data_IF_628640645376
#
_entry.id   IF_628640645376
#
_cell.length_a   1.000
_cell.length_b   1.000
_cell.length_c   1.000
_cell.angle_alpha   90.00
_cell.angle_beta   90.00
_cell.angle_gamma   90.00
#
_symmetry.space_group_name_H-M   'P 1'
#
loop_
_entity.id
_entity.type
_entity.pdbx_description
1 polymer ?
#
# COMPACT_ATOMS: atom_id res chain seq x y z
N UNK A 1 -28.32 9.06 -18.58
CA UNK A 1 -29.20 9.34 -17.41
C UNK A 1 -30.12 8.18 -16.94
N UNK A 2 -30.23 7.78 -17.96
CA UNK A 2 -31.18 6.18 -17.36
C UNK A 2 -30.62 5.32 -16.41
N UNK A 3 -29.41 5.12 -16.55
CA UNK A 3 -28.48 4.29 -15.58
C UNK A 3 -28.26 4.93 -14.47
N UNK A 4 -27.80 6.51 -14.42
CA UNK A 4 -28.18 6.72 -13.20
C UNK A 4 -29.53 7.09 -12.44
N UNK A 5 -30.74 6.60 -13.01
CA UNK A 5 -31.47 7.03 -12.31
C UNK A 5 -32.00 5.59 -11.62
N UNK A 6 -31.40 5.08 -12.28
CA UNK A 6 -31.52 3.48 -12.19
C UNK A 6 -30.70 2.89 -10.80
N UNK A 7 -29.45 3.35 -10.93
CA UNK A 7 -28.42 3.50 -9.54
C UNK A 7 -28.61 4.19 -8.46
N UNK A 8 -29.55 5.44 -8.60
CA UNK A 8 -30.54 6.42 -7.49
C UNK A 8 -31.23 5.95 -6.88
N UNK A 9 -32.36 4.93 -7.88
CA UNK A 9 -33.23 4.09 -7.10
C UNK A 9 -32.95 2.71 -6.76
N UNK A 10 -31.81 1.85 -6.69
CA UNK A 10 -30.67 0.87 -6.39
C UNK A 10 -30.77 1.54 -4.65
N UNK A 11 -30.20 2.85 -5.05
CA UNK A 11 -29.17 3.22 -3.53
C UNK A 11 -30.39 3.58 -2.65
N UNK A 12 -31.91 4.05 -2.94
CA UNK A 12 -32.49 4.23 -2.06
C UNK A 12 -33.27 2.89 -1.79
N UNK A 13 -33.37 1.93 -2.09
CA UNK A 13 -34.36 0.56 -2.10
C UNK A 13 -32.91 -0.23 -1.03
N UNK A 14 -31.41 -0.37 -1.65
CA UNK A 14 -30.58 -1.28 -0.52
C UNK A 14 -29.44 -0.78 0.22
N UNK A 15 -29.78 1.06 0.21
CA UNK A 15 -28.70 1.78 0.44
C UNK A 15 -27.34 1.75 -0.29
N UNK A 16 -26.35 2.21 0.59
CA UNK A 16 -25.03 2.83 -0.55
C UNK A 16 -24.39 1.77 -0.27
N UNK A 17 -23.87 0.84 -1.26
CA UNK A 17 -22.34 0.65 -1.38
C UNK A 17 -21.50 0.26 -1.99
N UNK A 18 -19.77 0.39 -2.09
CA UNK A 18 -18.89 0.40 -3.01
C UNK A 18 -18.69 0.20 -4.41
N UNK A 19 -19.69 -0.26 -4.88
CA UNK A 19 -19.81 -1.21 -6.25
C UNK A 19 -20.85 -0.07 -7.13
N UNK A 20 -22.20 0.40 -6.12
CA UNK A 20 -22.90 0.95 -6.26
C UNK A 20 -22.55 2.43 -6.58
N UNK A 21 -21.97 2.80 -5.60
CA UNK A 21 -21.33 4.48 -5.68
C UNK A 21 -20.32 4.51 -6.24
N UNK A 22 -19.66 3.13 -7.33
CA UNK A 22 -18.17 3.37 -8.26
C UNK A 22 -19.30 3.51 -9.39
N UNK A 23 -20.43 2.81 -9.32
CA UNK A 23 -21.01 2.52 -11.11
C UNK A 23 -21.39 4.11 -10.89
N UNK A 24 -22.24 5.07 -9.60
CA UNK A 24 -22.73 6.03 -9.75
C UNK A 24 -21.49 7.54 -10.45
N UNK A 25 -20.52 7.08 -10.01
CA UNK A 25 -19.52 8.10 -10.09
C UNK A 25 -18.86 7.84 -12.02
N UNK A 26 -19.15 6.55 -12.27
CA UNK A 26 -18.51 6.21 -13.85
C UNK A 26 -20.00 7.14 -14.24
N UNK A 27 -21.32 6.92 -14.36
CA UNK A 27 -22.28 7.42 -14.68
C UNK A 27 -22.33 9.21 -15.05
N UNK A 28 -22.11 9.23 -13.69
CA UNK A 28 -22.05 11.13 -13.60
C UNK A 28 -20.43 11.68 -14.84
N UNK A 29 -19.30 10.75 -14.49
CA UNK A 29 -18.26 11.17 -15.88
C UNK A 29 -18.63 11.31 -17.12
N UNK A 30 -19.66 10.43 -17.34
CA UNK A 30 -19.90 9.88 -18.65
C UNK A 30 -20.61 11.20 -19.32
N UNK A 31 -21.48 11.94 -18.41
CA UNK A 31 -22.41 13.34 -18.62
C UNK A 31 -21.32 14.24 -18.57
N UNK A 32 -20.60 14.44 -18.17
CA UNK A 32 -19.63 15.44 -17.96
C UNK A 32 -19.56 15.82 -16.42
N UNK A 33 -20.51 15.21 -15.88
CA UNK A 33 -20.21 16.02 -14.13
C UNK A 33 -19.02 15.24 -13.56
N UNK A 34 -18.05 16.19 -14.03
CA UNK A 34 -16.66 15.67 -12.88
C UNK A 34 -16.54 15.92 -11.23
N UNK A 35 -17.57 17.11 -11.02
CA UNK A 35 -17.42 17.78 -9.74
C UNK A 35 -18.45 16.47 -8.52
N UNK A 36 -19.06 15.98 -9.61
CA UNK A 36 -20.37 14.98 -8.61
C UNK A 36 -19.53 13.94 -8.78
N UNK A 37 -19.24 13.56 -10.33
CA UNK A 37 -18.27 12.04 -10.18
C UNK A 37 -16.77 11.99 -8.86
N UNK A 38 -16.40 13.31 -8.46
CA UNK A 38 -15.19 13.28 -7.91
C UNK A 38 -16.20 13.16 -6.24
N UNK A 39 -17.18 14.08 -6.33
CA UNK A 39 -17.73 13.65 -4.72
C UNK A 39 -18.17 12.34 -4.11
N UNK A 40 -18.57 11.80 -5.47
CA UNK A 40 -18.69 10.09 -5.28
C UNK A 40 -17.94 9.75 -5.03
N UNK A 41 -16.55 8.99 -5.42
CA UNK A 41 -15.56 8.90 -5.59
C UNK A 41 -14.63 8.99 -3.85
N UNK A 42 -14.69 10.33 -3.46
CA UNK A 42 -14.21 10.68 -2.38
C UNK A 42 -15.16 9.59 -1.35
N UNK A 43 -16.55 9.77 -1.14
CA UNK A 43 -17.18 9.20 -0.67
C UNK A 43 -17.06 7.70 -0.20
N UNK A 44 -16.73 6.95 -1.52
CA UNK A 44 -16.33 5.64 -1.37
C UNK A 44 -14.80 5.34 -0.93
N UNK A 45 -14.15 6.08 -1.33
CA UNK A 45 -13.13 5.79 -0.39
C UNK A 45 -12.82 6.46 1.11
N UNK A 46 -13.73 7.14 1.25
CA UNK A 46 -13.69 7.71 3.08
C UNK A 46 -14.73 6.46 3.77
N UNK A 47 -15.70 5.61 2.66
CA UNK A 47 -16.21 4.96 3.34
C UNK A 47 -15.40 3.62 4.17
N UNK A 48 -15.70 3.38 5.40
CA UNK A 48 -14.69 1.91 5.77
C UNK A 48 -15.03 0.45 4.67
N UNK A 49 -15.96 0.77 3.51
CA UNK A 49 -15.99 -0.21 2.73
C UNK A 49 -15.25 -0.67 1.29
N UNK A 50 -14.17 1.00 1.38
CA UNK A 50 -13.29 0.23 0.07
C UNK A 50 -12.28 -0.86 0.26
N UNK A 51 -12.65 -1.48 1.44
CA UNK A 51 -12.58 -3.19 1.18
C UNK A 51 -13.80 -3.94 0.41
N UNK A 52 -14.38 -2.97 0.00
CA UNK A 52 -15.51 -3.70 -0.66
C UNK A 52 -15.10 -4.46 -2.11
N UNK A 53 -14.10 -4.37 -2.42
CA UNK A 53 -13.12 -5.28 -3.59
C UNK A 53 -12.05 -6.60 -2.92
N UNK A 54 -11.78 -6.25 -1.65
CA UNK A 54 -11.14 -7.33 -0.95
C UNK A 54 -11.01 -7.38 -0.02
N UNK A 55 -10.85 -8.72 0.57
CA UNK A 55 -10.61 -8.97 1.93
C UNK A 55 -9.41 -8.97 2.36
N UNK A 56 -9.08 -7.74 2.77
CA UNK A 56 -7.33 -7.73 3.59
C UNK A 56 -7.57 -8.15 5.62
N UNK A 57 -7.29 -8.98 5.49
CA UNK A 57 -6.33 -9.22 7.30
C UNK A 57 -6.48 -8.20 8.15
N UNK A 58 -7.36 -8.01 9.45
CA UNK A 58 -7.07 -6.97 10.25
C UNK A 58 -5.85 -7.47 11.38
N UNK A 59 -5.24 -6.50 12.04
CA UNK A 59 -4.71 -6.71 12.60
C UNK A 59 -5.74 -7.53 14.10
N UNK A 60 -5.29 -9.40 14.28
CA UNK A 60 -6.42 -9.60 15.35
C UNK A 60 -6.24 -9.25 16.53
N UNK A 61 -4.76 -8.50 17.17
CA UNK A 61 -4.39 -8.08 18.29
C UNK A 61 -4.79 -6.80 18.23
N UNK A 62 -5.79 -6.14 18.70
CA UNK A 62 -6.42 -4.84 18.80
C UNK A 62 -6.82 -4.69 20.45
N UNK A 63 -6.42 -3.91 21.27
CA UNK A 63 -5.38 -2.17 20.85
C UNK A 63 -3.86 -3.11 20.47
N UNK A 64 -3.06 -2.79 19.58
CA UNK A 64 -1.84 -2.86 19.55
C UNK A 64 -1.07 -2.32 20.32
N UNK A 65 0.03 -2.82 20.77
CA UNK A 65 0.77 -2.04 21.82
C UNK A 65 2.35 -2.42 21.40
N UNK A 66 2.91 -0.85 22.10
CA UNK A 66 4.00 -0.82 21.49
C UNK A 66 4.83 -1.87 22.82
N UNK A 67 5.93 -2.73 22.01
CA UNK A 67 6.70 -3.79 22.75
C UNK A 67 7.57 -2.70 23.59
N UNK A 68 7.68 -3.83 25.03
CA UNK A 68 8.64 -2.93 26.02
C UNK A 68 9.96 -2.80 25.73
N UNK A 69 10.74 -3.19 24.95
CA UNK A 69 11.69 -2.88 24.48
C UNK A 69 11.46 -1.82 23.79
N UNK A 70 11.16 -0.60 23.26
CA UNK A 70 10.64 0.32 22.27
C UNK A 70 10.63 1.46 23.81
N UNK A 71 9.99 1.20 24.66
CA UNK A 71 9.73 1.54 25.95
C UNK A 71 11.08 1.80 26.88
N UNK A 72 12.15 1.55 26.52
CA UNK A 72 13.35 1.46 27.67
C UNK A 72 14.37 2.59 27.34
N UNK A 73 14.59 3.38 27.69
CA UNK A 73 15.75 4.83 27.20
C UNK A 73 17.02 4.20 27.34
N UNK A 74 17.91 4.10 26.65
CA UNK A 74 19.67 3.57 26.78
C UNK A 74 19.78 4.03 27.76
N UNK A 75 20.88 3.91 28.54
CA UNK A 75 21.48 4.29 29.81
C UNK A 75 22.26 5.45 29.14
N UNK A 76 21.92 6.73 29.71
CA UNK A 76 22.78 7.76 29.63
C UNK A 76 22.16 8.65 28.24
N UNK A 77 20.99 8.22 27.62
CA UNK A 77 19.98 9.10 26.64
C UNK A 77 19.10 9.23 27.15
N UNK A 78 18.26 10.21 26.95
CA UNK A 78 16.82 10.83 26.88
C UNK A 78 16.26 10.76 25.44
N UNK A 79 16.52 9.87 25.12
CA UNK A 79 16.00 9.55 23.61
C UNK A 79 15.26 8.10 23.60
N UNK A 80 14.57 7.54 23.35
CA UNK A 80 13.90 6.27 23.15
C UNK A 80 14.54 5.84 22.22
N UNK A 81 14.66 4.30 21.97
CA UNK A 81 15.39 3.48 20.77
C UNK A 81 14.68 4.02 19.54
N UNK A 82 15.23 3.81 18.25
CA UNK A 82 14.48 4.09 16.96
C UNK A 82 14.70 2.65 15.99
N UNK A 83 13.86 2.25 16.01
CA UNK A 83 13.35 1.09 14.92
C UNK A 83 13.58 1.55 13.53
N UNK A 84 13.79 0.84 12.68
CA UNK A 84 14.30 1.04 11.16
C UNK A 84 13.83 0.04 10.11
N UNK A 85 12.95 0.32 8.89
CA UNK A 85 12.85 -0.24 8.17
C UNK A 85 13.18 -0.32 6.83
N UNK A 86 13.97 -0.88 5.93
CA UNK A 86 14.43 -0.25 4.90
C UNK A 86 13.84 -1.84 3.66
N UNK A 87 13.30 -1.00 2.58
CA UNK A 87 12.74 -1.99 1.84
C UNK A 87 13.18 -1.07 0.16
N UNK A 88 13.82 -2.16 -0.54
CA UNK A 88 13.68 -1.95 -2.17
C UNK A 88 12.68 -1.70 -2.63
N UNK A 89 12.95 -1.24 -3.73
CA UNK A 89 11.79 -0.69 -5.28
C UNK A 89 12.21 -1.89 -5.60
N UNK A 90 11.00 -1.77 -6.40
CA UNK A 90 10.77 -3.06 -7.62
C UNK A 90 10.81 -2.73 -9.05
N UNK A 91 11.45 -3.80 -10.03
CA UNK A 91 11.38 -3.32 -11.29
C UNK A 91 11.01 -4.88 -11.83
N UNK A 92 9.91 -5.12 -13.25
CA UNK A 92 9.78 -6.15 -13.89
C UNK A 92 10.27 -6.16 -15.01
N UNK A 93 10.95 -7.36 -15.34
CA UNK A 93 11.76 -7.82 -16.08
C UNK A 93 10.93 -8.43 -17.19
N UNK A 94 9.72 -8.76 -17.23
CA UNK A 94 9.19 -9.62 -17.94
C UNK A 94 7.49 -9.89 -17.52
N UNK A 95 6.81 -9.49 -18.68
CA UNK A 95 4.98 -9.63 -18.40
C UNK A 95 4.56 -10.62 -19.20
N UNK A 96 3.66 -11.31 -18.62
CA UNK A 96 3.12 -12.72 -19.63
C UNK A 96 1.80 -11.33 -20.59
N UNK A 97 0.80 -12.03 -21.36
CA UNK A 97 0.07 -10.87 -21.98
C UNK A 97 -0.65 -10.64 -20.91
N UNK A 98 -0.64 -11.16 -19.95
CA UNK A 98 -1.85 -11.16 -18.39
C UNK A 98 -1.12 -9.97 -17.68
N UNK A 99 0.27 -8.80 -18.04
CA UNK A 99 1.18 -8.53 -16.78
C UNK A 99 0.36 -7.73 -16.00
N UNK A 100 -0.33 -7.27 -15.99
CA UNK A 100 -1.17 -6.57 -15.03
C UNK A 100 -2.33 -7.34 -13.94
N UNK A 101 -1.15 -7.92 -13.08
CA UNK A 101 -1.76 -8.58 -12.31
C UNK A 101 -2.85 -8.94 -11.64
N UNK A 102 -2.81 -7.40 -11.14
CA UNK A 102 -4.54 -6.54 -10.57
C UNK A 102 -5.68 -6.90 -10.77
N UNK A 103 -5.91 -6.64 -12.48
CA UNK A 103 -6.79 -7.12 -13.11
C UNK A 103 -6.96 -8.42 -13.48
N UNK A 104 -5.78 -9.37 -13.44
CA UNK A 104 -5.88 -10.96 -14.08
C UNK A 104 -6.37 -11.52 -12.89
N UNK A 105 -5.62 -11.24 -11.44
CA UNK A 105 -5.66 -11.88 -10.44
C UNK A 105 -7.23 -11.96 -10.01
N UNK A 106 -8.15 -10.80 -10.66
CA UNK A 106 -9.78 -10.80 -10.64
C UNK A 106 -10.96 -11.69 -11.31
N UNK A 107 -9.96 -11.93 -12.86
CA UNK A 107 -10.97 -13.51 -13.63
C UNK A 107 -10.12 -14.64 -13.79
N UNK A 108 -8.48 -13.87 -14.47
CA UNK A 108 -8.17 -15.05 -15.05
C UNK A 108 -6.51 -15.10 -14.00
N UNK A 109 -6.74 -15.49 -12.86
CA UNK A 109 -5.37 -15.57 -11.61
C UNK A 109 -4.12 -15.83 -12.66
N UNK A 110 -4.48 -17.74 -13.09
CA UNK A 110 -3.71 -18.35 -13.57
C UNK A 110 -2.83 -17.67 -14.95
N UNK A 111 -3.27 -17.20 -15.17
CA UNK A 111 -2.75 -16.45 -16.95
C UNK A 111 -1.96 -15.20 -15.99
N UNK A 112 -1.48 -14.66 -14.82
CA UNK A 112 -0.70 -13.60 -14.68
C UNK A 112 0.93 -14.22 -14.12
N UNK A 113 1.64 -13.57 -15.09
CA UNK A 113 2.92 -14.21 -14.22
C UNK A 113 3.91 -12.94 -15.18
N UNK A 114 4.97 -12.38 -14.35
CA UNK A 114 5.97 -11.48 -14.12
C UNK A 114 7.10 -11.82 -13.68
N UNK A 115 8.05 -11.67 -14.10
CA UNK A 115 9.18 -11.83 -13.39
C UNK A 115 9.87 -10.32 -12.96
N UNK A 116 10.00 -10.11 -11.59
CA UNK A 116 10.18 -9.26 -10.81
C UNK A 116 11.36 -8.99 -9.92
N UNK A 117 12.49 -7.78 -9.92
CA UNK A 117 13.71 -7.85 -9.03
C UNK A 117 13.32 -6.94 -7.94
N UNK A 118 13.72 -6.80 -6.75
CA UNK A 118 13.79 -6.05 -5.86
C UNK A 118 15.15 -5.44 -6.30
N UNK A 119 15.53 -4.14 -6.36
CA UNK A 119 16.43 -3.14 -6.63
C UNK A 119 16.80 -2.31 -5.38
N UNK A 120 17.88 -2.46 -5.04
CA UNK A 120 18.57 -1.57 -4.37
C UNK A 120 19.01 -0.41 -5.01
N UNK A 121 19.33 0.82 -4.92
CA UNK A 121 19.50 1.51 -5.53
C UNK A 121 20.71 2.61 -5.47
N UNK A 122 21.34 3.40 -6.39
CA UNK A 122 22.60 4.08 -5.95
C UNK A 122 22.84 5.29 -7.22
N UNK A 123 23.07 6.30 -7.10
CA UNK A 123 23.28 7.52 -7.65
C UNK A 123 24.96 7.32 -8.58
N UNK A 124 24.69 6.87 -9.86
CA UNK A 124 26.26 7.04 -10.79
C UNK A 124 27.22 7.97 -10.45
N UNK A 125 27.90 7.55 -10.28
CA UNK A 125 28.93 8.78 -10.19
C UNK A 125 29.33 9.68 -8.86
N UNK A 126 28.21 8.88 -7.70
CA UNK A 126 28.13 9.69 -6.79
C UNK A 126 27.94 8.58 -5.46
N UNK A 127 27.69 7.53 -5.45
CA UNK A 127 27.48 6.83 -4.45
C UNK A 127 28.27 5.18 -4.53
N UNK A 128 29.07 4.87 -3.77
CA UNK A 128 30.29 3.79 -4.08
C UNK A 128 29.27 2.27 -3.85
N UNK A 129 28.23 2.64 -3.28
CA UNK A 129 27.71 1.34 -2.75
C UNK A 129 26.07 1.66 -3.00
N UNK A 130 25.09 0.53 -3.54
CA UNK A 130 23.78 0.61 -3.81
C UNK A 130 23.05 0.38 -2.63
N UNK A 131 21.89 0.65 -2.09
CA UNK A 131 21.11 0.41 -0.85
C UNK A 131 19.65 0.25 -0.83
N UNK A 132 19.02 -0.16 -0.15
CA UNK A 132 17.76 0.27 -0.01
C UNK A 132 17.05 1.36 0.12
N UNK A 133 16.61 2.34 -1.05
CA UNK A 133 16.18 3.39 -1.04
C UNK A 133 15.02 3.89 -0.49
N UNK A 134 14.21 3.61 0.30
CA UNK A 134 12.89 3.65 1.35
C UNK A 134 12.90 3.13 2.24
N UNK A 135 12.76 3.95 3.07
CA UNK A 135 13.31 4.30 4.62
C UNK A 135 11.96 4.54 5.52
N UNK A 136 11.75 3.68 6.63
CA UNK A 136 10.78 4.64 7.79
C UNK A 136 12.00 3.72 9.12
N UNK A 137 11.15 4.89 10.09
CA UNK A 137 11.70 5.02 11.60
C UNK A 137 10.60 5.33 12.31
N UNK A 138 10.62 3.99 13.32
CA UNK A 138 10.00 4.87 14.19
C UNK A 138 10.63 4.51 15.60
N UNK A 139 10.06 5.60 16.58
CA UNK A 139 10.39 5.85 18.02
C UNK A 139 9.27 6.45 18.60
N UNK A 140 9.08 5.77 19.84
CA UNK A 140 8.49 6.33 21.28
C UNK A 140 8.87 8.05 21.53
N UNK A 141 7.90 9.07 21.51
CA UNK A 141 8.27 10.47 22.12
C UNK A 141 7.78 10.85 23.04
N UNK A 142 7.67 11.74 24.22
CA UNK A 142 7.08 12.13 24.99
C UNK A 142 6.03 12.99 24.97
N UNK A 143 5.57 12.99 23.73
CA UNK A 143 4.52 13.91 23.92
C UNK A 143 2.73 13.48 23.43
N UNK A 144 1.90 13.29 23.32
CA UNK A 144 0.84 12.37 23.18
C UNK A 144 0.32 13.24 21.50
N UNK A 145 1.18 12.84 21.12
CA UNK A 145 1.07 13.32 19.46
C UNK A 145 1.66 12.38 18.39
N UNK A 146 0.66 12.12 17.55
CA UNK A 146 1.28 11.12 16.43
C UNK A 146 2.60 11.81 15.56
N UNK A 147 3.62 11.97 15.57
CA UNK A 147 4.29 12.48 14.26
C UNK A 147 4.73 12.32 13.29
N UNK A 148 4.18 12.61 12.25
CA UNK A 148 4.36 12.35 11.13
C UNK A 148 5.74 13.71 10.03
N UNK A 149 6.58 12.38 9.50
CA UNK A 149 7.80 13.14 8.84
C UNK A 149 7.72 12.61 7.53
N UNK A 150 8.06 13.41 6.60
CA UNK A 150 8.75 12.87 5.27
C UNK A 150 9.98 13.80 5.30
N UNK A 151 10.93 12.98 4.59
CA UNK A 151 12.18 14.31 4.68
C UNK A 151 11.78 14.38 3.22
N UNK A 152 11.84 13.91 2.19
CA UNK A 152 11.52 14.18 0.94
C UNK A 152 10.92 15.30 0.81
N UNK A 153 9.80 15.16 1.14
CA UNK A 153 8.79 15.76 1.19
C UNK A 153 8.86 17.47 1.85
N UNK A 154 9.89 17.82 2.76
CA UNK A 154 10.16 18.40 3.80
C UNK A 154 8.97 18.76 4.58
N UNK A 155 8.36 17.89 4.91
CA UNK A 155 6.40 17.63 5.56
C UNK A 155 7.08 17.06 6.75
N UNK A 156 6.83 17.53 7.92
CA UNK A 156 6.49 17.64 9.52
C UNK A 156 4.85 17.81 10.10
N UNK A 157 4.33 16.82 10.43
CA UNK A 157 3.25 17.42 10.98
C UNK A 157 2.70 16.57 12.54
N UNK A 158 2.46 17.27 13.61
CA UNK A 158 1.49 16.47 14.85
C UNK A 158 0.26 16.30 14.35
N UNK A 159 -0.20 15.47 14.53
CA UNK A 159 -1.57 14.64 14.58
C UNK A 159 -2.25 14.59 15.87
N UNK A 160 -2.90 15.60 15.81
CA UNK A 160 -3.44 15.39 17.44
C UNK A 160 -5.44 14.93 17.47
N UNK A 161 -6.15 14.76 16.11
CA UNK A 161 -7.22 14.62 16.26
C UNK A 161 -7.07 13.17 15.15
N UNK A 162 -8.15 12.82 15.55
CA UNK A 162 -8.61 11.50 14.53
C UNK A 162 -9.04 12.04 12.92
N UNK A 163 -9.39 13.19 12.64
CA UNK A 163 -10.27 14.18 11.71
C UNK A 163 -9.52 14.05 10.65
N UNK A 164 -7.75 14.96 11.07
CA UNK A 164 -6.88 15.12 10.77
C UNK A 164 -6.10 13.58 10.01
N UNK A 165 -5.88 12.74 10.96
CA UNK A 165 -5.57 11.70 10.61
C UNK A 165 -6.15 10.78 9.05
N UNK A 166 -7.31 10.69 9.40
CA UNK A 166 -8.35 10.31 8.26
C UNK A 166 -8.29 11.15 7.16
N UNK A 167 -8.05 12.32 7.05
CA UNK A 167 -8.39 13.52 6.02
C UNK A 167 -6.78 13.04 4.80
N UNK A 168 -6.68 12.35 4.07
CA UNK A 168 -5.66 12.48 3.27
C UNK A 168 -5.41 13.78 2.17
N UNK A 169 -6.20 14.39 2.14
CA UNK A 169 -6.01 15.15 0.77
C UNK A 169 -5.32 16.84 1.69
N UNK A 170 -5.26 17.29 2.81
CA UNK A 170 -5.21 18.15 2.92
C UNK A 170 -3.50 18.51 3.51
N UNK A 171 -2.98 17.42 2.95
CA UNK A 171 -1.50 17.98 3.51
C UNK A 171 -0.92 16.81 2.48
N UNK A 172 0.78 16.64 2.40
CA UNK A 172 1.74 15.95 1.71
C UNK A 172 1.89 14.53 2.42
N UNK A 173 1.21 14.45 3.50
CA UNK A 173 1.63 13.07 4.26
C UNK A 173 0.42 12.05 4.01
N UNK A 174 -0.71 12.64 3.33
CA UNK A 174 -1.72 11.25 2.88
C UNK A 174 -1.16 10.33 3.14
N UNK A 175 -0.22 9.48 2.13
CA UNK A 175 0.26 8.13 2.21
C UNK A 175 0.58 7.89 3.56
N UNK A 176 1.70 8.52 4.54
CA UNK A 176 1.98 7.89 5.41
C UNK A 176 0.60 7.82 6.68
N UNK A 177 -0.28 8.46 6.76
CA UNK A 177 -1.22 8.91 7.52
C UNK A 177 -2.33 7.42 6.81
N UNK A 178 -2.53 7.11 5.51
CA UNK A 178 -2.56 5.90 5.17
C UNK A 178 -2.26 4.59 5.77
N UNK A 179 -0.81 4.67 5.33
CA UNK A 179 0.18 3.24 5.95
C UNK A 179 0.10 3.59 7.70
N UNK A 180 -0.56 4.41 8.48
CA UNK A 180 -0.25 4.21 9.89
C UNK A 180 -1.76 3.48 9.93
N UNK A 181 -2.99 4.06 9.32
CA UNK A 181 -3.92 2.89 9.06
C UNK A 181 -3.43 1.70 8.91
N UNK A 182 -3.37 1.35 7.84
CA UNK A 182 -3.38 0.37 6.84
C UNK A 182 -2.64 -0.56 8.21
N UNK A 183 -1.39 -0.31 9.08
CA UNK A 183 -0.51 -0.84 10.04
C UNK A 183 -1.63 -1.64 10.93
N UNK A 184 -2.70 -0.93 11.20
CA UNK A 184 -3.47 -1.44 12.70
C UNK A 184 -3.02 -0.27 13.80
N UNK A 185 -1.93 0.26 13.53
CA UNK A 185 -1.59 0.95 14.89
C UNK A 185 -2.61 2.30 15.23
N UNK A 186 -3.45 2.38 14.54
CA UNK A 186 -4.76 3.18 14.46
C UNK A 186 -5.94 2.24 13.03
N UNK A 187 -6.10 1.58 13.95
CA UNK A 187 -7.74 0.82 12.73
C UNK A 187 -8.30 2.15 12.10
N UNK A 188 -9.25 1.82 11.02
CA UNK A 188 -10.08 2.88 10.55
C UNK A 188 -11.25 2.75 11.10
N UNK A 189 -11.19 1.59 12.03
CA UNK A 189 -12.67 1.77 12.92
C UNK A 189 -13.00 3.16 13.90
N UNK A 190 -11.42 3.82 14.28
CA UNK A 190 -11.79 4.81 14.79
C UNK A 190 -12.03 5.80 13.65
N UNK A 191 -12.32 6.12 12.96
CA UNK A 191 -12.91 6.89 11.73
C UNK A 191 -14.27 7.44 12.44
N UNK A 192 -14.70 8.39 12.88
CA UNK A 192 -15.51 9.33 13.01
C UNK A 192 -16.35 9.43 14.41
N UNK A 193 -14.95 8.60 15.14
CA UNK A 193 -15.28 8.37 16.75
C UNK A 193 -14.87 9.66 17.19
N UNK A 194 -15.16 9.91 18.64
CA UNK A 194 -14.92 10.85 19.35
C UNK A 194 -13.85 11.14 20.19
N UNK A 195 -12.86 9.87 20.04
CA UNK A 195 -11.50 9.38 20.49
C UNK A 195 -10.90 10.67 20.25
N UNK A 196 -9.95 10.59 21.16
CA UNK A 196 -8.63 12.13 20.95
C UNK A 196 -7.59 10.86 20.66
N UNK A 197 -6.82 11.37 19.31
CA UNK A 197 -5.15 10.55 19.15
C UNK A 197 -4.19 10.39 20.72
N UNK A 198 -4.32 11.47 21.65
CA UNK A 198 -3.80 11.20 22.54
C UNK A 198 -4.57 10.06 23.77
N UNK A 199 -5.22 10.05 23.63
CA UNK A 199 -6.34 8.87 24.50
C UNK A 199 -6.06 7.24 23.73
N UNK A 200 -6.01 7.04 22.41
CA UNK A 200 -5.35 6.06 21.56
C UNK A 200 -3.98 5.67 21.84
N UNK A 201 -3.22 6.77 21.72
CA UNK A 201 -2.05 6.54 21.91
C UNK A 201 -1.15 6.27 23.62
N UNK A 202 -2.26 6.89 24.39
CA UNK A 202 -1.89 6.43 25.77
C UNK A 202 -2.18 4.96 25.97
N UNK A 203 -3.31 4.41 25.28
CA UNK A 203 -3.48 2.51 25.03
C UNK A 203 -2.43 2.11 24.43
N UNK A 204 -2.32 2.61 23.08
CA UNK A 204 -0.64 2.30 22.25
C UNK A 204 0.19 2.16 23.19
N UNK A 205 0.48 3.26 23.62
CA UNK A 205 2.07 3.02 24.00
C UNK A 205 2.12 3.37 25.61
N UNK A 206 1.88 4.43 26.89
CA UNK A 206 1.77 4.70 27.65
C UNK A 206 0.75 6.50 28.09
N UNK A 207 0.54 6.65 29.06
CA UNK A 207 -0.28 7.62 28.99
C UNK A 207 0.63 9.11 28.75
N UNK A 208 0.33 10.09 28.10
CA UNK A 208 1.10 11.09 28.14
C UNK A 208 2.34 10.84 27.31
N UNK A 209 2.26 9.58 26.57
CA UNK A 209 3.12 9.29 25.39
C UNK A 209 2.71 9.22 23.76
N UNK A 210 3.90 9.18 23.08
CA UNK A 210 3.03 9.43 21.25
C UNK A 210 4.37 8.50 20.82
N UNK A 211 4.34 8.45 19.51
CA UNK A 211 5.08 8.48 18.51
C UNK A 211 5.37 8.85 17.11
N UNK A 212 6.50 9.28 16.80
CA UNK A 212 7.20 9.64 15.95
C UNK A 212 7.60 8.16 14.74
N UNK A 213 7.11 9.14 13.47
CA UNK A 213 6.96 8.15 12.23
C UNK A 213 8.12 8.84 11.44
N UNK A 214 9.09 8.71 10.75
CA UNK A 214 9.73 9.24 9.93
C UNK A 214 9.57 8.33 8.72
N UNK A 215 9.18 9.22 7.54
CA UNK A 215 10.08 8.30 6.42
C UNK A 215 10.96 9.44 5.33
N UNK A 216 11.85 8.27 4.41
CA UNK A 216 12.76 9.02 3.95
C UNK A 216 12.51 8.16 2.31
N UNK A 217 12.66 8.68 1.13
CA UNK A 217 12.77 8.06 0.27
C UNK A 217 14.13 8.50 -0.50
N UNK A 218 15.23 7.64 -0.49
CA UNK A 218 16.50 8.10 -1.20
C UNK A 218 16.50 8.54 -2.96
N UNK A 219 16.86 9.52 -3.16
CA UNK A 219 16.92 10.22 -4.76
C UNK A 219 16.59 9.08 -5.43
N UNK A 220 15.11 8.80 -5.40
CA UNK A 220 14.26 8.19 -6.71
C UNK A 220 13.67 9.63 -7.01
N UNK A 221 13.41 9.95 -8.60
CA UNK A 221 12.28 10.86 -9.00
C UNK A 221 11.03 10.29 -8.96
N UNK A 222 10.23 11.56 -8.77
CA UNK A 222 8.63 11.21 -8.48
C UNK A 222 8.25 10.58 -10.06
N UNK A 223 7.45 9.90 -9.83
CA UNK A 223 7.05 9.20 -10.99
C UNK A 223 7.87 8.09 -11.77
N UNK A 224 8.74 7.62 -11.08
CA UNK A 224 9.64 6.90 -11.42
C UNK A 224 9.50 5.19 -11.90
N UNK A 225 8.04 4.89 -11.67
CA UNK A 225 7.16 3.79 -11.95
C UNK A 225 8.03 2.81 -11.28
N UNK A 226 9.00 2.73 -10.14
CA UNK A 226 9.59 1.51 -9.36
C UNK A 226 8.74 1.36 -8.58
N UNK A 227 7.34 1.64 -8.41
CA UNK A 227 6.44 1.12 -6.77
C UNK A 227 7.22 1.53 -5.85
N UNK A 228 6.89 3.31 -5.60
CA UNK A 228 7.86 4.20 -4.53
C UNK A 228 6.53 3.96 -3.47
N UNK A 229 5.71 4.33 -3.81
CA UNK A 229 4.48 4.95 -2.49
C UNK A 229 4.02 3.31 -1.93
N UNK A 230 4.04 2.23 -2.87
CA UNK A 230 3.45 0.62 -2.33
C UNK A 230 4.45 0.57 -1.59
N UNK A 231 6.18 0.41 -1.88
CA UNK A 231 7.28 0.15 -0.90
C UNK A 231 7.33 1.20 0.38
N UNK A 232 6.86 1.99 0.07
CA UNK A 232 6.98 2.80 0.96
C UNK A 232 5.89 2.70 2.36
N UNK A 233 4.59 3.02 1.77
CA UNK A 233 3.83 1.52 2.16
C UNK A 233 4.23 0.67 3.24
N UNK A 234 4.73 -0.23 2.42
CA UNK A 234 5.45 -1.68 3.08
C UNK A 234 6.20 -1.47 4.41
N UNK A 235 7.25 -0.21 3.87
CA UNK A 235 8.60 0.07 4.99
C UNK A 235 7.48 0.70 6.34
N UNK A 236 6.58 1.11 6.18
CA UNK A 236 6.02 2.46 7.07
C UNK A 236 4.91 0.81 7.81
N UNK A 237 4.59 -0.03 7.20
CA UNK A 237 3.41 -1.07 7.26
C UNK A 237 4.67 -2.07 8.31
N UNK A 238 5.30 -2.54 7.61
CA UNK A 238 6.72 -3.52 8.64
C UNK A 238 6.95 -2.68 9.87
N UNK A 239 7.27 -1.77 9.54
CA UNK A 239 8.31 -0.43 10.93
C UNK A 239 7.15 -0.65 12.16
N UNK A 240 5.61 -0.85 11.87
CA UNK A 240 4.41 -0.80 12.93
C UNK A 240 4.12 -1.72 13.32
N UNK A 241 4.44 -2.95 12.61
CA UNK A 241 3.98 -3.98 12.78
C UNK A 241 4.94 -4.47 14.00
N UNK A 242 6.51 -4.21 13.74
CA UNK A 242 7.27 -5.18 14.21
C UNK A 242 7.43 -4.25 15.60
N UNK A 243 6.95 -2.39 15.54
CA UNK A 243 6.76 -1.95 17.17
C UNK A 243 5.84 -2.29 17.47
N UNK A 244 4.81 -2.90 17.43
CA UNK A 244 3.49 -3.65 18.03
C UNK A 244 3.36 -4.86 18.15
N UNK A 245 4.52 -5.55 18.25
CA UNK A 245 4.45 -6.70 18.00
C UNK A 245 3.45 -7.96 17.67
N UNK A 246 3.38 -7.32 16.15
CA UNK A 246 2.21 -8.22 14.98
C UNK A 246 3.37 -8.69 14.38
N UNK A 247 4.68 -9.04 14.30
CA UNK A 247 5.63 -9.69 14.05
C UNK A 247 6.27 -10.66 15.32
N UNK A 248 6.97 -11.86 14.52
CA UNK A 248 7.45 -12.52 15.18
C UNK A 248 9.01 -11.83 16.27
N UNK A 249 9.61 -11.27 15.38
CA UNK A 249 10.33 -10.52 15.75
C UNK A 249 10.89 -9.25 15.52
N UNK A 250 11.15 -8.32 16.20
CA UNK A 250 11.67 -7.07 16.23
C UNK A 250 12.67 -6.25 14.91
N UNK A 251 13.49 -7.56 14.77
CA UNK A 251 14.61 -7.50 14.03
C UNK A 251 14.63 -8.36 13.17
N UNK A 252 15.82 -8.95 12.09
CA UNK A 252 15.55 -9.91 11.12
C UNK A 252 14.86 -10.10 9.62
N UNK A 253 14.92 -10.79 8.89
CA UNK A 253 13.63 -10.74 8.12
C UNK A 253 12.23 -11.49 8.58
N UNK A 254 11.13 -10.61 7.58
CA UNK A 254 10.13 -11.11 7.89
C UNK A 254 9.94 -12.37 7.19
N UNK A 255 8.93 -13.34 8.02
CA UNK A 255 8.31 -14.79 7.42
C UNK A 255 7.56 -14.26 6.12
N UNK A 256 6.99 -15.67 5.42
CA UNK A 256 6.20 -15.53 4.43
C UNK A 256 4.93 -14.81 4.52
N UNK A 257 4.24 -15.20 5.72
CA UNK A 257 2.88 -14.54 6.25
C UNK A 257 3.43 -13.44 6.56
N UNK A 258 4.32 -12.89 7.61
CA UNK A 258 4.13 -11.42 7.55
C UNK A 258 4.56 -10.71 6.27
N UNK A 259 5.39 -11.17 5.39
CA UNK A 259 5.31 -10.52 3.66
C UNK A 259 3.90 -10.54 3.51
N UNK A 260 3.22 -11.57 3.09
CA UNK A 260 2.11 -11.33 2.58
C UNK A 260 1.04 -10.28 3.07
N UNK A 261 0.73 -10.35 4.75
CA UNK A 261 0.16 -9.37 5.59
C UNK A 261 0.87 -8.03 5.35
N UNK A 262 1.98 -7.47 5.09
CA UNK A 262 3.01 -6.29 5.14
C UNK A 262 2.24 -6.00 3.85
N UNK A 263 2.39 -6.64 2.55
CA UNK A 263 2.02 -6.24 1.54
C UNK A 263 0.15 -6.23 1.07
N UNK A 264 -0.27 -6.61 1.75
CA UNK A 264 -2.32 -6.77 1.73
C UNK A 264 -2.27 -5.42 2.44
N UNK A 265 -1.48 -5.17 3.43
CA UNK A 265 -1.86 -4.05 3.81
C UNK A 265 -1.20 -2.17 3.44
N UNK A 266 0.07 -2.81 2.71
CA UNK A 266 0.66 -1.78 1.91
C UNK A 266 -0.41 -1.29 0.82
N UNK A 267 -0.67 -2.10 0.02
CA UNK A 267 -2.15 -2.09 -1.32
C UNK A 267 -3.34 -1.24 -0.73
N UNK A 268 -4.02 -1.92 0.95
CA UNK A 268 -4.63 -1.08 1.05
C UNK A 268 -4.22 0.56 1.33
N UNK A 269 -3.72 0.46 2.07
CA UNK A 269 -2.59 2.17 1.96
C UNK A 269 -3.06 3.00 0.92
N UNK A 270 -2.29 2.42 -0.17
CA UNK A 270 -2.53 2.64 -1.41
C UNK A 270 -3.97 3.18 -1.97
N UNK A 271 -4.67 2.34 -1.65
CA UNK A 271 -6.51 2.62 -1.91
C UNK A 271 -6.95 3.24 -1.43
N UNK A 272 -6.70 3.73 0.30
CA UNK A 272 -6.86 5.06 1.33
C UNK A 272 -6.24 6.06 0.82
N UNK A 273 -4.33 6.43 0.55
CA UNK A 273 -4.39 7.24 0.03
C UNK A 273 -4.56 8.06 -1.35
N UNK A 274 -5.18 6.67 -2.19
CA UNK A 274 -5.84 6.92 -3.63
C UNK A 274 -5.11 6.90 -4.75
N UNK A 275 -3.93 6.19 -4.66
CA UNK A 275 -2.37 6.37 -5.31
C UNK A 275 -2.63 5.19 -6.19
N UNK A 276 -3.36 3.93 -5.65
CA UNK A 276 -4.19 2.45 -6.52
C UNK A 276 -2.81 1.99 -6.86
N UNK A 277 -2.17 1.66 -6.03
CA UNK A 277 -1.01 0.63 -6.59
C UNK A 277 -1.20 -0.94 -7.22
N UNK A 278 -0.71 -1.73 -7.80
CA UNK A 278 -1.39 -2.73 -8.27
C UNK A 278 -0.60 -4.37 -7.28
N UNK A 279 -0.95 -5.50 -7.62
CA UNK A 279 -0.21 -6.08 -6.68
C UNK A 279 0.91 -6.61 -7.09
N UNK A 280 1.35 -6.57 -8.41
CA UNK A 280 2.94 -6.53 -8.16
C UNK A 280 4.14 -5.32 -8.27
N UNK A 281 3.40 -4.17 -7.71
CA UNK A 281 3.75 -3.25 -6.70
C UNK A 281 4.64 -4.15 -5.74
N UNK A 282 3.74 -4.49 -4.83
CA UNK A 282 4.19 -5.41 -3.52
C UNK A 282 5.77 -6.28 -3.66
N UNK A 283 6.10 -6.34 -5.09
CA UNK A 283 7.30 -7.23 -4.89
C UNK A 283 8.45 -6.54 -4.27
N UNK A 284 8.66 -4.98 -3.93
CA UNK A 284 10.12 -4.79 -3.07
C UNK A 284 9.89 -5.88 -1.43
N UNK A 285 9.01 -6.35 -1.17
CA UNK A 285 8.65 -7.27 -0.04
C UNK A 285 9.36 -8.02 -0.21
N UNK A 286 9.24 -8.77 -0.82
CA UNK A 286 10.05 -10.07 -1.18
C UNK A 286 11.55 -9.69 -1.81
N UNK A 287 12.68 -10.41 -1.43
CA UNK A 287 13.94 -10.20 -1.67
C UNK A 287 14.48 -10.71 -3.10
N UNK A 288 15.26 -10.16 -3.97
CA UNK A 288 16.55 -10.83 -4.62
C UNK A 288 15.15 -10.77 -6.23
N UNK A 289 15.31 -11.78 -7.05
CA UNK A 289 14.68 -12.45 -8.30
C UNK A 289 13.56 -13.17 -7.84
N UNK A 290 12.44 -13.46 -8.61
CA UNK A 290 11.20 -13.63 -8.17
C UNK A 290 10.21 -13.82 -9.52
N UNK A 291 9.43 -14.76 -9.29
CA UNK A 291 8.31 -14.95 -9.92
C UNK A 291 7.39 -14.86 -9.31
N UNK A 292 6.06 -13.29 -10.34
CA UNK A 292 4.94 -13.40 -9.36
C UNK A 292 3.78 -13.95 -10.38
N UNK A 293 3.04 -15.16 -9.86
CA UNK A 293 1.81 -15.58 -10.20
C UNK A 293 0.68 -15.14 -9.88
N UNK A 294 -0.56 -15.20 -10.55
CA UNK A 294 -1.91 -14.78 -9.89
C UNK A 294 -2.43 -15.85 -9.58
N UNK A 295 -3.39 -16.13 -8.40
CA UNK A 295 -3.54 -17.60 -7.86
C UNK A 295 -5.04 -17.52 -8.27
N UNK A 296 -5.52 -18.21 -7.97
CA UNK A 296 -7.16 -18.39 -7.45
C UNK A 296 -7.68 -18.38 -5.97
N UNK A 297 -8.26 -17.28 -6.12
CA UNK A 297 -8.91 -17.07 -4.21
C UNK A 297 -9.69 -18.20 -3.89
N UNK A 298 -9.90 -18.45 -2.52
CA UNK A 298 -10.26 -19.86 -1.81
C UNK A 298 -11.03 -19.03 -0.72
N UNK A 299 -12.50 -19.42 -0.19
CA UNK A 299 -13.27 -18.64 0.57
C UNK A 299 -12.42 -18.99 1.83
N UNK A 300 -11.71 -19.29 2.36
CA UNK A 300 -10.54 -19.28 3.74
C UNK A 300 -9.43 -18.62 3.54
N UNK A 301 -9.11 -18.16 2.28
CA UNK A 301 -7.68 -17.12 2.21
C UNK A 301 -8.25 -15.75 3.08
N UNK A 302 -7.23 -15.22 3.67
CA UNK A 302 -7.09 -13.75 4.63
C UNK A 302 -7.39 -12.29 3.42
N UNK A 303 -7.06 -12.99 2.28
CA UNK A 303 -6.90 -11.44 1.36
C UNK A 303 -7.90 -11.93 0.09
N UNK A 304 -9.29 -12.67 0.55
CA UNK A 304 -9.98 -13.24 -0.17
C UNK A 304 -10.61 -12.09 -1.36
N UNK A 305 -10.63 -11.66 -2.42
CA UNK A 305 -10.88 -10.72 -3.15
C UNK A 305 -12.58 -11.22 -4.05
N UNK A 306 -12.99 -9.86 -4.42
CA UNK A 306 -14.37 -10.00 -4.73
C UNK A 306 -14.53 -10.48 -5.98
N UNK A 307 -13.41 -11.00 -6.54
CA UNK A 307 -13.74 -12.28 -7.88
C UNK A 307 -12.91 -13.54 -7.76
N UNK A 308 -12.07 -13.49 -8.61
CA UNK A 308 -11.40 -15.30 -8.73
C UNK A 308 -10.68 -15.31 -8.00
N UNK A 309 -9.68 -14.22 -8.46
CA UNK A 309 -8.53 -13.49 -8.12
C UNK A 309 -7.93 -13.77 -6.60
N UNK A 310 -7.02 -14.18 -5.56
CA UNK A 310 -6.58 -13.92 -4.63
C UNK A 310 -5.94 -12.25 -4.71
N UNK A 311 -6.39 -11.71 -3.62
CA UNK A 311 -5.76 -10.31 -3.54
C UNK A 311 -4.31 -9.85 -3.88
N UNK A 312 -3.41 -11.54 -3.13
CA UNK A 312 -2.21 -11.19 -3.38
C UNK A 312 -1.72 -12.32 -4.44
N UNK A 313 -1.21 -11.94 -5.29
CA UNK A 313 -0.27 -13.24 -6.10
C UNK A 313 0.78 -14.22 -5.30
N UNK A 314 1.20 -15.22 -6.15
CA UNK A 314 1.97 -16.02 -5.47
C UNK A 314 3.43 -15.61 -5.92
N UNK A 315 4.50 -15.52 -4.94
CA UNK A 315 5.55 -15.02 -5.06
C UNK A 315 6.59 -16.14 -4.62
N UNK A 316 7.28 -16.48 -5.75
CA UNK A 316 8.26 -17.30 -5.83
C UNK A 316 9.64 -16.88 -6.30
N UNK A 317 10.55 -16.52 -4.92
CA UNK A 317 12.12 -16.26 -5.34
C UNK A 317 12.71 -17.33 -5.44
N UNK A 318 13.73 -16.90 -6.81
CA UNK A 318 14.39 -17.98 -7.74
C UNK A 318 15.17 -18.19 -6.52
N UNK A 319 15.99 -19.13 -5.48
CA UNK A 319 17.33 -19.67 -5.24
C UNK A 319 17.98 -20.34 -6.18
N UNK A 320 19.26 -20.25 -5.23
CA UNK A 320 20.72 -20.81 -6.01
C UNK A 320 20.28 -21.92 -7.12
N UNK A 321 19.24 -22.76 -6.78
CA UNK A 321 18.72 -24.01 -7.43
C UNK A 321 18.04 -23.67 -8.98
N UNK A 322 17.16 -22.65 -9.29
CA UNK A 322 16.91 -22.25 -9.79
C UNK A 322 17.46 -21.03 -10.51
N UNK A 323 18.68 -20.35 -9.92
CA UNK A 323 19.07 -19.60 -10.79
C UNK A 323 20.77 -19.19 -10.50
N UNK A 324 22.05 -19.69 -11.16
CA UNK A 324 23.06 -19.49 -10.55
C UNK A 324 23.40 -17.85 -10.04
N UNK A 325 24.29 -17.92 -9.16
CA UNK A 325 24.64 -16.80 -8.63
C UNK A 325 25.10 -15.74 -9.84
N UNK A 326 26.04 -16.45 -10.40
CA UNK A 326 26.59 -15.38 -11.50
C UNK A 326 26.09 -14.83 -12.40
N UNK A 327 24.63 -15.72 -12.24
CA UNK A 327 23.44 -15.01 -13.46
C UNK A 327 23.01 -13.56 -12.69
N UNK A 328 22.44 -13.92 -11.54
CA UNK A 328 22.38 -12.49 -10.76
C UNK A 328 23.44 -11.27 -10.30
N UNK A 329 24.68 -11.34 -10.64
CA UNK A 329 25.56 -10.75 -10.22
C UNK A 329 25.49 -9.73 -11.75
N UNK A 330 25.58 -10.30 -12.65
CA UNK A 330 25.88 -10.43 -13.82
C UNK A 330 24.71 -9.34 -14.28
N UNK A 331 23.38 -9.49 -14.12
CA UNK A 331 22.05 -8.88 -14.01
C UNK A 331 22.61 -7.28 -13.45
N UNK A 332 22.69 -7.71 -12.27
CA UNK A 332 23.08 -6.48 -11.35
C UNK A 332 23.77 -5.23 -11.66
N UNK A 333 24.87 -6.05 -12.28
CA UNK A 333 26.25 -5.54 -13.03
C UNK A 333 25.75 -4.86 -14.33
N UNK A 334 24.72 -5.15 -14.96
CA UNK A 334 23.98 -4.55 -16.63
C UNK A 334 23.06 -3.99 -16.07
N UNK A 335 22.52 -3.64 -15.15
CA UNK A 335 20.99 -3.12 -15.11
C UNK A 335 21.26 -1.49 -14.68
N UNK A 336 20.69 -0.43 -15.47
CA UNK A 336 21.15 0.55 -15.34
C UNK A 336 19.62 1.31 -15.63
N UNK A 337 19.19 2.01 -14.67
CA UNK A 337 17.69 2.64 -14.39
C UNK A 337 18.47 4.57 -14.93
N UNK A 338 17.42 4.38 -16.48
CA UNK A 338 17.53 6.27 -16.72
C UNK A 338 15.80 6.28 -16.47
N UNK A 339 15.72 7.74 -15.44
CA UNK A 339 14.77 8.27 -15.49
C UNK A 339 13.93 8.92 -16.86
N UNK A 340 12.72 9.19 -17.49
CA UNK A 340 12.90 9.58 -19.10
C UNK A 340 12.03 10.74 -18.95
N UNK A 341 12.01 11.46 -17.04
CA UNK A 341 11.47 12.63 -17.70
C UNK A 341 10.04 13.10 -16.41
N UNK A 342 9.09 13.80 -17.28
CA UNK A 342 8.20 14.52 -16.43
C UNK A 342 7.25 13.11 -15.09
N UNK A 343 7.00 13.11 -14.01
CA UNK A 343 6.05 12.10 -13.07
C UNK A 343 5.03 12.41 -13.83
N UNK A 344 3.64 11.31 -13.96
CA UNK A 344 3.27 11.49 -14.57
C UNK A 344 1.71 10.77 -13.47
N UNK A 345 0.82 11.11 -12.70
CA UNK A 345 -0.01 10.97 -11.92
C UNK A 345 -1.18 9.71 -12.38
N UNK A 346 -1.09 8.38 -12.19
CA UNK A 346 -1.43 6.90 -12.71
C UNK A 346 -2.62 6.72 -11.80
N UNK A 347 -2.87 7.12 -10.50
CA UNK A 347 -3.94 6.56 -9.64
C UNK A 347 -5.25 7.41 -10.14
N UNK A 348 -5.72 8.04 -10.61
CA UNK A 348 -6.98 8.25 -11.56
C UNK A 348 -7.30 7.43 -12.45
N UNK A 349 -6.21 7.33 -13.79
CA UNK A 349 -6.51 6.10 -14.77
C UNK A 349 -6.75 5.04 -14.18
N UNK A 350 -5.87 4.33 -13.15
CA UNK A 350 -5.80 2.64 -12.54
C UNK A 350 -7.11 2.88 -12.04
N UNK A 351 -7.71 3.85 -11.12
CA UNK A 351 -8.98 3.77 -10.74
C UNK A 351 -10.01 4.08 -11.78
N UNK A 352 -9.74 4.56 -12.74
CA UNK A 352 -11.01 4.72 -13.74
C UNK A 352 -11.15 2.78 -14.69
N UNK A 353 -9.65 2.52 -14.78
CA UNK A 353 -9.73 1.26 -15.50
C UNK A 353 -10.27 0.41 -14.97
N UNK A 354 -9.92 0.34 -13.40
CA UNK A 354 -10.60 -1.07 -12.53
C UNK A 354 -12.00 -0.83 -11.95
N UNK A 355 -12.65 0.52 -12.43
CA UNK A 355 -14.22 0.74 -12.31
C UNK A 355 -14.57 0.12 -13.12
N UNK A 356 -14.61 0.08 -14.56
CA UNK A 356 -14.79 -0.24 -15.58
C UNK A 356 -14.73 -1.83 -15.95
N UNK A 357 -13.95 -1.95 -15.73
CA UNK A 357 -13.39 -3.83 -15.50
C UNK A 357 -14.36 -4.36 -14.47
N UNK A 358 -14.76 -3.62 -13.43
CA UNK A 358 -15.61 -4.64 -12.10
C UNK A 358 -16.65 -4.18 -12.98
N UNK A 359 -17.34 -3.05 -13.33
CA UNK A 359 -18.71 -2.76 -13.93
C UNK A 359 -18.62 -3.39 -15.22
N UNK A 360 -17.76 -4.35 -15.83
CA UNK A 360 -18.20 -5.48 -16.83
C UNK A 360 -18.38 -4.08 -18.23
N UNK A 361 -18.14 -3.11 -18.33
CA UNK A 361 -17.98 -1.87 -18.96
C UNK A 361 -17.85 -2.88 -20.25
N UNK A 362 -18.52 -3.21 -21.41
CA UNK A 362 -18.34 -3.66 -22.46
C UNK A 362 -17.18 -3.63 -23.39
N UNK A 363 -16.48 -2.11 -23.22
CA UNK A 363 -15.34 -1.82 -24.25
C UNK A 363 -14.09 -2.35 -23.41
N UNK A 364 -13.59 -2.45 -22.01
CA UNK A 364 -12.98 -2.40 -21.16
C UNK A 364 -13.34 -4.40 -21.44
N UNK A 365 -14.06 -4.94 -21.26
CA UNK A 365 -14.06 -7.04 -20.96
C UNK A 365 -13.52 -7.02 -22.63
N UNK A 366 -13.62 -6.12 -23.56
CA UNK A 366 -12.96 -6.75 -25.17
C UNK A 366 -11.51 -6.40 -25.22
N UNK A 367 -11.62 -5.20 -24.59
CA UNK A 367 -10.07 -5.18 -24.70
C UNK A 367 -9.39 -6.20 -23.95
N UNK A 368 -9.65 -6.65 -22.67
CA UNK A 368 -9.60 -7.98 -21.85
C UNK A 368 -9.35 -8.90 -22.63
N UNK A 369 -9.69 -9.34 -23.67
CA UNK A 369 -10.56 -10.70 -23.60
C UNK A 369 -9.03 -10.34 -25.18
N UNK A 370 -8.90 -9.37 -25.63
CA UNK A 370 -8.30 -9.26 -26.67
C UNK A 370 -6.30 -9.37 -26.26
N UNK A 371 -6.50 -9.04 -25.16
CA UNK A 371 -4.94 -9.69 -24.97
C UNK A 371 -4.71 -10.90 -23.91
N UNK A 372 -5.32 -11.85 -23.92
CA UNK A 372 -5.49 -13.53 -23.44
C UNK A 372 -5.20 -13.82 -25.09
N UNK A 373 -5.35 -13.85 -26.28
CA UNK A 373 -5.27 -14.27 -27.59
C UNK A 373 -3.60 -14.11 -27.96
#
# INVERSE_FOLDING_TARGET
>A
EEAIAQFRAAQRAHGANGALMSALAEGYRHLAFQTLADQVRRSVRASRGNQWMFRVGHADNHPARIRPELLRRQDGTILYPVLSERTPVRLDLSHSGWSDIFFLGMDYPDGARVINISVDLGVYGRDNDVRPPVEAHVRVIPEPVLRLTSIDLGATKDITTLDDLFNFGNDYLGLVKAGVIASGLIPSSFEGTHHSIAAVLGTVVAPGMGIELVTKVNDIPKGSRLAVSTNLLASIVSVLMRATGQTASIEGGLTENERRLVASRAILGEWLGGSGGGWQDSGGVWPGIKVIEGAPAREDDPEFGISRGCLLPRHSVLGENEMHPEIAERLAQSLVLVHGGMAQNVGPILEMVTEKYLLRSGAERRARQHTRT
#
